data_IF_100331427165
#
_entry.id   IF_100331427165
#
_cell.length_a   1.000
_cell.length_b   1.000
_cell.length_c   1.000
_cell.angle_alpha   90.00
_cell.angle_beta   90.00
_cell.angle_gamma   90.00
#
_symmetry.space_group_name_H-M   'P 1'
#
loop_
_entity.id
_entity.type
_entity.pdbx_description
1 polymer ?
#
# COMPACT_ATOMS: atom_id res chain seq x y z
N UNK A 1 7.20 -15.13 6.91
CA UNK A 1 8.58 -15.15 6.75
C UNK A 1 9.08 -15.18 5.33
N UNK A 2 9.96 -14.01 5.16
CA UNK A 2 10.24 -13.87 3.85
C UNK A 2 11.00 -15.04 3.28
N UNK A 3 11.58 -15.58 2.87
CA UNK A 3 12.23 -16.93 2.47
C UNK A 3 11.94 -17.94 3.29
N UNK A 4 10.67 -18.18 3.78
CA UNK A 4 10.26 -18.78 4.47
C UNK A 4 9.89 -20.45 3.22
N UNK A 5 9.60 -20.14 2.27
CA UNK A 5 9.64 -21.44 0.96
C UNK A 5 11.28 -21.75 0.65
N UNK A 6 12.23 -21.03 0.70
CA UNK A 6 13.76 -21.22 0.42
C UNK A 6 14.15 -22.15 1.46
N UNK A 7 13.66 -21.80 2.67
CA UNK A 7 14.08 -22.63 3.97
C UNK A 7 13.53 -23.92 4.23
N UNK A 8 12.30 -24.39 3.55
CA UNK A 8 11.79 -25.58 3.82
C UNK A 8 12.80 -26.80 4.06
N UNK A 9 13.52 -26.99 3.11
CA UNK A 9 14.44 -28.16 3.05
C UNK A 9 15.41 -28.32 4.00
N UNK A 10 15.74 -26.82 4.34
CA UNK A 10 16.50 -26.87 5.00
C UNK A 10 15.97 -27.52 6.88
N UNK A 11 14.47 -26.67 6.91
CA UNK A 11 13.67 -26.88 7.99
C UNK A 11 13.44 -28.99 8.25
N UNK A 12 13.12 -29.26 6.77
CA UNK A 12 13.23 -30.65 6.96
C UNK A 12 13.96 -31.74 7.22
N UNK A 13 15.44 -30.83 7.25
CA UNK A 13 16.58 -31.97 7.46
C UNK A 13 17.41 -31.49 8.36
N UNK A 14 16.47 -30.73 9.69
CA UNK A 14 16.62 -29.82 10.69
C UNK A 14 17.73 -29.52 10.69
N UNK A 15 18.35 -28.95 9.81
CA UNK A 15 19.68 -27.01 9.55
C UNK A 15 19.26 -26.15 10.47
N UNK A 16 18.82 -26.40 12.02
CA UNK A 16 18.73 -25.53 12.61
C UNK A 16 19.33 -24.40 12.71
N UNK A 17 20.79 -24.55 12.94
CA UNK A 17 22.03 -23.41 12.89
C UNK A 17 22.06 -22.92 11.42
N UNK A 18 21.24 -23.13 10.30
CA UNK A 18 21.50 -22.67 8.86
C UNK A 18 20.42 -21.59 8.87
N UNK A 19 19.31 -21.78 9.34
CA UNK A 19 17.94 -21.11 9.19
C UNK A 19 18.05 -19.64 9.99
N UNK A 20 17.91 -18.42 8.57
CA UNK A 20 18.40 -17.66 8.71
C UNK A 20 17.12 -16.74 8.46
N UNK A 21 16.00 -16.03 9.77
CA UNK A 21 15.17 -15.47 8.96
C UNK A 21 15.03 -14.39 8.40
N UNK A 22 14.43 -13.90 7.15
CA UNK A 22 14.31 -12.36 6.56
C UNK A 22 13.28 -11.99 6.48
N UNK A 23 12.91 -11.16 6.79
CA UNK A 23 11.36 -10.01 6.89
C UNK A 23 11.70 -9.04 5.03
N UNK A 24 10.76 -9.41 4.60
CA UNK A 24 10.69 -7.85 3.69
C UNK A 24 9.63 -6.61 4.39
N UNK A 25 10.26 -5.93 4.05
CA UNK A 25 9.94 -4.38 4.65
C UNK A 25 10.58 -3.47 4.94
N UNK A 26 11.28 -2.72 5.78
CA UNK A 26 12.15 -1.37 6.01
C UNK A 26 12.48 -1.29 7.81
N UNK A 27 13.66 -1.13 8.01
CA UNK A 27 14.22 -1.12 9.52
C UNK A 27 14.64 0.43 9.44
N UNK A 28 14.92 1.51 10.19
CA UNK A 28 15.12 2.93 10.50
C UNK A 28 15.10 3.18 11.46
N UNK A 29 15.78 4.13 12.35
CA UNK A 29 16.28 4.57 13.70
C UNK A 29 16.53 6.24 13.24
N UNK A 30 15.89 6.76 14.64
CA UNK A 30 16.74 8.10 15.03
C UNK A 30 16.88 8.01 16.06
N UNK A 31 17.92 9.10 16.57
CA UNK A 31 18.30 9.25 17.94
C UNK A 31 17.67 10.79 17.64
N UNK A 32 16.90 10.97 19.39
CA UNK A 32 16.51 12.47 19.28
C UNK A 32 16.89 12.94 21.21
N UNK A 33 17.25 13.94 21.30
CA UNK A 33 17.93 14.50 22.41
C UNK A 33 16.20 15.36 22.87
N UNK A 34 16.11 15.36 24.00
CA UNK A 34 14.60 15.82 24.60
C UNK A 34 14.52 16.25 26.33
N UNK A 35 15.15 17.54 26.46
CA UNK A 35 15.90 17.98 27.89
C UNK A 35 17.35 17.54 27.59
N UNK A 36 17.62 16.85 29.20
CA UNK A 36 18.70 16.02 28.88
C UNK A 36 18.72 15.07 28.57
N UNK A 37 17.28 14.31 28.10
CA UNK A 37 16.29 12.61 27.79
C UNK A 37 17.22 12.46 26.42
N UNK A 38 17.76 10.83 26.35
CA UNK A 38 17.95 10.97 25.13
C UNK A 38 16.85 9.95 24.58
N UNK A 39 16.28 9.94 23.76
CA UNK A 39 15.26 9.15 23.15
C UNK A 39 15.56 8.38 21.85
N UNK A 40 15.88 7.38 22.04
CA UNK A 40 15.73 6.57 19.99
C UNK A 40 14.47 5.45 19.63
N UNK A 41 14.46 6.12 18.59
CA UNK A 41 13.02 5.64 17.71
C UNK A 41 13.39 4.70 16.91
N UNK A 42 12.89 3.89 16.79
CA UNK A 42 13.22 2.60 15.81
C UNK A 42 11.73 2.40 15.33
N UNK A 43 11.89 2.19 13.63
CA UNK A 43 10.67 2.08 13.36
C UNK A 43 10.64 0.26 12.38
N UNK A 44 10.17 -0.46 12.24
CA UNK A 44 10.22 -2.03 11.00
C UNK A 44 9.25 -1.99 11.38
N UNK A 45 8.86 -2.15 9.46
CA UNK A 45 8.15 -2.66 8.63
C UNK A 45 7.76 -4.03 8.19
N UNK A 46 6.88 -5.27 8.78
CA UNK A 46 7.01 -6.54 8.36
C UNK A 46 6.05 -6.77 7.14
N UNK A 47 6.31 -6.95 6.07
CA UNK A 47 5.04 -7.16 4.89
C UNK A 47 4.74 -8.38 4.96
N UNK A 48 3.48 -9.18 5.00
CA UNK A 48 2.90 -10.11 5.11
C UNK A 48 2.86 -11.12 3.88
N UNK A 49 3.39 -12.40 3.33
CA UNK A 49 3.81 -13.12 2.41
C UNK A 49 2.36 -14.23 2.14
N UNK A 50 1.60 -14.14 2.82
CA UNK A 50 0.20 -15.01 2.66
C UNK A 50 -0.27 -14.54 1.19
N UNK A 51 -0.59 -13.20 1.18
CA UNK A 51 -1.19 -12.40 -0.03
C UNK A 51 -0.46 -11.62 -0.79
N UNK A 52 1.25 -11.92 -0.82
CA UNK A 52 1.64 -10.39 -1.46
C UNK A 52 1.55 -10.69 -3.18
N UNK A 53 1.75 -9.32 -3.07
CA UNK A 53 1.41 -9.05 -5.09
C UNK A 53 1.56 -7.62 -5.35
N UNK A 54 1.62 -7.08 -6.49
CA UNK A 54 1.32 -5.87 -7.05
C UNK A 54 0.45 -5.39 -7.25
N UNK A 55 0.25 -3.86 -7.07
CA UNK A 55 -0.96 -3.10 -6.62
C UNK A 55 -1.96 -3.22 -7.62
N UNK A 56 -2.28 -3.06 -8.59
CA UNK A 56 -3.09 -3.64 -9.31
C UNK A 56 -3.44 -5.21 -9.56
N UNK A 57 -2.26 -5.98 -9.58
CA UNK A 57 -2.91 -7.51 -9.62
C UNK A 57 -2.96 -8.53 -8.26
N UNK A 58 -2.90 -7.56 -7.04
CA UNK A 58 -3.18 -8.43 -6.04
C UNK A 58 -4.00 -7.22 -5.10
N UNK A 59 -4.91 -7.53 -4.79
CA UNK A 59 -6.14 -6.62 -4.27
C UNK A 59 -7.21 -7.59 -3.59
N UNK A 60 -7.90 -6.83 -2.18
CA UNK A 60 -8.67 -7.91 -1.39
C UNK A 60 -8.17 -8.60 -0.78
N UNK A 61 -9.17 -9.57 -0.17
CA UNK A 61 -8.22 -10.74 0.65
C UNK A 61 -8.14 -12.31 -0.49
N UNK A 62 -7.76 -13.51 -0.07
CA UNK A 62 -8.17 -14.57 -0.58
C UNK A 62 -9.89 -15.27 0.53
N UNK A 63 -10.02 -16.32 0.21
CA UNK A 63 -11.16 -17.01 1.04
C UNK A 63 -10.75 -17.50 2.02
N UNK A 64 -9.78 -17.24 2.45
CA UNK A 64 -8.86 -17.60 3.65
C UNK A 64 -8.80 -16.17 4.86
N UNK A 65 -9.20 -15.38 4.16
CA UNK A 65 -9.04 -13.88 5.06
C UNK A 65 -7.62 -13.17 4.77
N UNK A 66 -6.55 -13.71 4.27
CA UNK A 66 -5.21 -13.31 4.14
C UNK A 66 -5.50 -12.10 3.07
N UNK A 67 -5.33 -11.17 3.90
CA UNK A 67 -5.61 -9.62 2.77
C UNK A 67 -4.09 -9.06 1.99
N UNK A 68 -4.47 -8.80 1.12
CA UNK A 68 -3.28 -8.06 0.36
C UNK A 68 -2.85 -6.97 0.89
N UNK A 69 -1.30 -7.39 0.46
CA UNK A 69 -0.26 -6.02 0.92
C UNK A 69 -0.77 -5.86 2.50
N UNK A 70 -0.83 -6.61 3.26
CA UNK A 70 -0.70 -6.60 4.88
C UNK A 70 0.72 -6.05 5.49
N UNK A 71 0.94 -5.32 6.27
CA UNK A 71 2.01 -4.91 6.72
C UNK A 71 1.83 -4.67 8.18
N UNK A 72 2.55 -4.91 8.62
CA UNK A 72 2.64 -4.60 10.61
C UNK A 72 3.93 -3.78 10.98
N UNK A 73 3.71 -2.76 11.07
CA UNK A 73 4.50 -1.74 11.30
C UNK A 73 4.96 -1.24 13.23
N UNK A 74 5.99 -1.37 13.32
CA UNK A 74 6.14 -1.28 14.83
C UNK A 74 7.36 -0.19 15.14
N UNK A 75 6.63 0.49 15.88
CA UNK A 75 7.68 1.62 16.51
C UNK A 75 8.07 1.31 18.08
N UNK A 76 9.00 0.75 18.08
CA UNK A 76 10.14 0.95 19.06
C UNK A 76 10.66 1.83 19.66
N UNK A 77 10.42 2.86 21.44
CA UNK A 77 11.19 3.19 21.63
C UNK A 77 12.16 3.34 22.91
N UNK A 78 13.38 3.68 22.65
CA UNK A 78 14.18 3.22 24.11
C UNK A 78 14.70 4.82 25.06
N UNK A 79 14.09 4.65 26.02
CA UNK A 79 14.75 5.95 26.81
C UNK A 79 14.82 5.49 28.39
N UNK A 80 16.12 6.14 28.78
CA UNK A 80 16.55 5.90 30.46
C UNK A 80 16.45 4.31 30.99
N UNK A 81 16.40 3.08 29.76
CA UNK A 81 17.02 2.00 29.89
C UNK A 81 15.69 1.50 29.89
N UNK A 82 14.24 2.07 30.01
CA UNK A 82 13.03 1.47 29.58
C UNK A 82 12.88 1.23 27.45
N UNK A 83 12.34 -0.01 27.47
CA UNK A 83 12.09 0.16 26.40
C UNK A 83 10.21 -0.03 26.32
N UNK A 84 9.34 0.10 25.15
CA UNK A 84 8.66 0.67 24.64
C UNK A 84 7.94 -0.02 22.89
N UNK A 85 7.10 -0.68 23.24
CA UNK A 85 6.90 -1.23 21.72
C UNK A 85 5.32 -0.57 21.09
N UNK A 86 4.67 -0.15 20.22
CA UNK A 86 3.39 -0.36 19.26
C UNK A 86 3.15 -0.26 18.05
N UNK A 87 2.70 -1.45 18.13
CA UNK A 87 2.58 -2.41 17.04
C UNK A 87 0.94 -1.88 16.36
N UNK A 88 1.19 -1.37 15.29
CA UNK A 88 -0.32 -1.27 14.35
C UNK A 88 -0.29 -2.25 12.52
N UNK A 89 -1.26 -1.98 12.49
CA UNK A 89 -1.45 -2.74 11.03
C UNK A 89 -1.88 -2.68 9.42
N UNK A 90 -1.67 -2.43 8.47
CA UNK A 90 -1.86 -1.93 7.59
C UNK A 90 -2.58 -2.96 6.20
N UNK A 91 -3.60 -2.89 5.57
CA UNK A 91 -3.85 -3.63 4.31
C UNK A 91 -4.60 -3.81 3.88
N UNK A 92 -4.90 -4.51 1.89
CA UNK A 92 -6.09 -4.35 1.83
C UNK A 92 -7.26 -4.40 2.73
N UNK A 93 -8.88 -4.12 1.91
CA UNK A 93 -9.54 -4.39 2.28
C UNK A 93 -10.11 -5.75 2.35
N UNK A 94 -10.57 -6.57 3.54
CA UNK A 94 -10.48 -7.79 3.69
C UNK A 94 -11.87 -8.70 3.13
N UNK A 95 -12.23 -8.48 1.92
CA UNK A 95 -13.20 -9.15 1.30
C UNK A 95 -12.77 -9.20 -0.63
N UNK A 96 -13.20 -10.39 -1.36
CA UNK A 96 -13.08 -10.33 -2.26
C UNK A 96 -13.00 -9.15 -3.12
N UNK A 97 -12.14 -8.66 -3.58
CA UNK A 97 -12.02 -7.69 -5.02
C UNK A 97 -11.18 -7.53 -6.05
N UNK A 98 -11.39 -6.66 -7.35
CA UNK A 98 -10.24 -6.54 -7.88
C UNK A 98 -9.85 -5.46 -8.71
N UNK A 99 -8.90 -5.27 -9.41
CA UNK A 99 -8.68 -3.51 -9.65
C UNK A 99 -7.50 -3.98 -11.17
N UNK A 100 -7.95 -4.95 -12.25
CA UNK A 100 -7.21 -4.96 -13.16
C UNK A 100 -7.27 -4.19 -14.22
N UNK A 101 -5.54 -4.11 -14.40
CA UNK A 101 -5.48 -3.24 -15.31
C UNK A 101 -5.62 -3.15 -16.82
N UNK A 102 -6.21 -1.86 -17.50
CA UNK A 102 -6.61 -2.31 -19.10
C UNK A 102 -5.87 -0.49 -19.48
N UNK A 103 -5.09 -0.24 -19.64
CA UNK A 103 -4.31 1.13 -20.18
C UNK A 103 -5.04 2.00 -19.82
N UNK A 104 -6.37 2.36 -18.99
CA UNK A 104 -6.63 3.45 -17.85
C UNK A 104 -5.91 3.74 -17.09
N UNK A 105 -5.76 5.18 -17.08
CA UNK A 105 -5.05 5.77 -15.54
C UNK A 105 -5.96 5.55 -14.53
N UNK A 106 -6.99 5.11 -13.64
CA UNK A 106 -7.63 4.62 -12.91
C UNK A 106 -8.62 3.43 -13.11
N UNK A 107 -7.80 2.78 -13.28
CA UNK A 107 -9.08 1.25 -13.75
C UNK A 107 -10.14 0.97 -12.26
N UNK A 108 -11.21 -0.09 -12.99
CA UNK A 108 -12.13 -0.10 -12.05
C UNK A 108 -12.11 -0.99 -11.09
N UNK A 109 -13.34 -0.88 -9.89
CA UNK A 109 -13.33 -1.71 -9.06
C UNK A 109 -14.28 -2.89 -9.00
N UNK A 110 -13.75 -3.94 -9.17
CA UNK A 110 -14.96 -5.62 -9.64
C UNK A 110 -14.85 -6.34 -8.17
N UNK A 111 -15.79 -6.26 -7.40
CA UNK A 111 -16.05 -7.07 -6.28
C UNK A 111 -16.59 -8.38 -6.70
N UNK A 112 -15.59 -9.01 -6.52
CA UNK A 112 -15.64 -10.69 -6.46
C UNK A 112 -16.59 -11.49 -5.59
N UNK A 113 -17.56 -12.77 -5.65
CA UNK A 113 -18.01 -13.30 -4.80
C UNK A 113 -18.18 -12.77 -3.26
N UNK A 114 -19.75 -11.86 -3.96
CA UNK A 114 -19.93 -10.64 -3.32
C UNK A 114 -21.04 -11.37 -1.72
N UNK A 115 -21.44 -13.11 -2.03
CA UNK A 115 -21.61 -14.01 -1.01
C UNK A 115 -21.05 -14.03 0.33
N UNK A 116 -19.48 -13.93 -0.43
CA UNK A 116 -18.18 -14.42 0.63
C UNK A 116 -17.81 -13.73 1.31
N UNK A 117 -18.24 -12.27 0.97
CA UNK A 117 -17.78 -11.29 1.79
C UNK A 117 -17.32 -11.04 3.71
N UNK A 118 -19.01 -11.72 3.66
CA UNK A 118 -18.89 -11.89 5.54
C UNK A 118 -18.11 -12.55 6.05
N UNK A 119 -17.81 -14.13 5.67
CA UNK A 119 -17.04 -15.10 5.62
C UNK A 119 -15.48 -14.66 5.86
N UNK A 120 -15.12 -14.48 4.91
CA UNK A 120 -13.80 -13.90 4.57
C UNK A 120 -13.44 -12.63 5.38
N UNK A 121 -14.42 -11.87 5.98
CA UNK A 121 -14.12 -10.60 7.16
C UNK A 121 -14.47 -11.46 8.01
N UNK A 122 -14.67 -12.31 8.49
CA UNK A 122 -15.31 -12.92 10.15
C UNK A 122 -13.65 -13.67 10.05
N UNK A 123 -13.53 -14.24 8.89
CA UNK A 123 -11.63 -15.21 9.07
C UNK A 123 -10.81 -14.12 9.24
N UNK A 124 -10.93 -13.22 8.40
CA UNK A 124 -9.99 -12.16 8.67
C UNK A 124 -9.74 -11.47 9.95
N UNK A 125 -10.46 -11.14 10.63
CA UNK A 125 -10.91 -9.96 12.10
C UNK A 125 -10.36 -11.55 12.92
N UNK A 126 -10.94 -12.36 12.88
CA UNK A 126 -10.48 -13.70 14.04
C UNK A 126 -9.10 -13.91 13.93
N UNK A 127 -8.26 -13.48 12.69
CA UNK A 127 -6.94 -14.29 13.01
C UNK A 127 -6.73 -12.84 13.49
N UNK A 128 -6.96 -11.46 13.23
CA UNK A 128 -6.37 -10.32 13.85
C UNK A 128 -6.54 -10.40 15.27
N UNK A 129 -7.82 -10.73 15.92
CA UNK A 129 -7.93 -11.08 17.09
C UNK A 129 -6.80 -11.74 17.79
N UNK A 130 -6.73 -13.33 17.21
CA UNK A 130 -6.23 -14.25 17.99
C UNK A 130 -3.86 -13.48 18.02
N UNK A 131 -4.35 -12.62 17.29
CA UNK A 131 -2.44 -12.34 17.31
C UNK A 131 -2.24 -10.93 17.95
N UNK A 132 -3.58 -9.60 18.17
CA UNK A 132 -3.18 -8.38 18.48
C UNK A 132 -4.31 -7.97 19.57
N UNK A 133 -5.79 -8.89 19.76
CA UNK A 133 -6.39 -8.62 20.71
C UNK A 133 -7.27 -8.16 20.02
N UNK A 134 -7.91 -7.20 20.61
CA UNK A 134 -8.72 -5.90 19.97
C UNK A 134 -8.73 -5.14 18.79
N UNK A 135 -9.24 -5.11 18.24
CA UNK A 135 -9.27 -4.84 17.07
C UNK A 135 -9.88 -3.46 16.44
N UNK A 136 -9.66 -2.26 16.50
CA UNK A 136 -10.35 -1.13 15.44
C UNK A 136 -9.63 -0.79 13.69
N UNK A 137 -10.48 -1.05 12.93
CA UNK A 137 -10.67 -1.41 11.60
C UNK A 137 -11.10 0.13 11.15
N UNK A 138 -9.77 0.93 10.69
CA UNK A 138 -10.13 2.26 10.09
C UNK A 138 -10.24 2.51 8.51
N UNK A 139 -11.19 2.83 7.61
CA UNK A 139 -11.47 2.60 6.95
C UNK A 139 -11.45 3.97 5.92
N UNK A 140 -10.65 4.44 5.14
CA UNK A 140 -10.21 5.96 4.54
C UNK A 140 -10.08 6.21 3.18
N UNK A 141 -11.56 5.36 2.65
CA UNK A 141 -12.06 5.13 1.53
C UNK A 141 -13.27 6.32 0.81
N UNK A 142 -12.92 6.51 -0.41
CA UNK A 142 -14.26 7.79 -0.37
C UNK A 142 -15.41 6.97 -0.51
N UNK A 143 -16.66 8.07 0.39
CA UNK A 143 -17.93 7.36 0.10
C UNK A 143 -18.79 7.86 -1.51
N UNK A 144 -17.46 8.16 -2.62
CA UNK A 144 -18.40 7.86 -3.91
C UNK A 144 -17.70 7.65 -4.74
N UNK A 145 -18.34 7.05 -5.83
CA UNK A 145 -17.71 6.40 -7.04
C UNK A 145 -17.43 4.84 -6.83
N UNK A 146 -16.53 4.80 -7.38
CA UNK A 146 -15.82 3.13 -7.19
C UNK A 146 -15.80 2.75 -5.76
N UNK A 147 -14.89 3.84 -5.33
CA UNK A 147 -14.79 3.45 -3.73
C UNK A 147 -15.75 3.77 -2.83
N UNK A 148 -16.86 4.19 -3.01
CA UNK A 148 -18.01 4.24 -2.36
C UNK A 148 -18.70 2.61 -2.14
N UNK A 149 -18.53 2.24 -3.21
CA UNK A 149 -19.11 0.54 -3.90
C UNK A 149 -18.30 -0.17 -3.04
N UNK A 150 -16.92 -0.23 -2.75
CA UNK A 150 -16.10 -0.89 -1.54
C UNK A 150 -16.64 -0.99 -0.55
N UNK A 151 -16.78 0.55 -0.11
CA UNK A 151 -16.97 0.98 1.18
C UNK A 151 -18.47 0.78 1.80
N UNK A 152 -19.51 0.58 0.94
CA UNK A 152 -21.05 -0.03 1.26
C UNK A 152 -20.85 -1.37 1.77
N UNK A 153 -20.08 -1.78 0.86
CA UNK A 153 -19.71 -3.63 0.81
C UNK A 153 -18.97 -3.54 1.98
N UNK A 154 -17.79 -3.02 2.45
CA UNK A 154 -17.18 -3.74 3.39
C UNK A 154 -18.69 -3.27 4.79
N UNK A 155 -18.74 -1.86 4.93
CA UNK A 155 -19.66 -1.74 6.02
C UNK A 155 -20.58 -2.62 6.28
N UNK A 156 -21.83 -2.76 5.26
CA UNK A 156 -22.45 -4.46 5.64
C UNK A 156 -21.90 -5.66 6.13
N UNK A 157 -20.90 -5.96 5.19
CA UNK A 157 -20.17 -7.34 5.69
C UNK A 157 -19.27 -7.19 6.86
N UNK A 158 -19.14 -6.26 7.71
CA UNK A 158 -18.07 -6.38 9.00
C UNK A 158 -19.65 -6.35 10.27
N UNK A 159 -20.62 -5.66 9.31
CA UNK A 159 -21.63 -4.93 10.70
C UNK A 159 -21.88 -6.22 11.67
N UNK A 160 -22.03 -7.93 11.17
CA UNK A 160 -22.44 -9.06 12.04
C UNK A 160 -21.38 -9.52 12.77
N UNK A 161 -19.81 -8.60 12.70
CA UNK A 161 -18.94 -9.26 13.55
C UNK A 161 -18.54 -7.71 14.62
N UNK A 162 -19.02 -7.01 14.24
CA UNK A 162 -18.68 -5.80 15.32
C UNK A 162 -18.92 -6.18 16.71
N UNK A 163 -17.94 -5.43 17.73
CA UNK A 163 -18.52 -6.75 18.97
C UNK A 163 -17.37 -5.26 20.05
N UNK A 164 -17.06 -5.49 20.94
CA UNK A 164 -16.72 -4.37 22.44
C UNK A 164 -15.49 -4.56 21.71
N UNK A 165 -15.25 -6.05 21.34
CA UNK A 165 -13.65 -5.97 20.73
C UNK A 165 -13.35 -5.52 19.17
N UNK A 166 -14.33 -5.52 18.12
CA UNK A 166 -14.09 -4.88 16.99
C UNK A 166 -14.93 -4.04 16.73
N UNK A 167 -14.13 -2.95 16.71
CA UNK A 167 -14.63 -1.47 16.61
C UNK A 167 -14.42 -1.16 14.60
N UNK A 168 -15.30 -0.60 13.84
CA UNK A 168 -15.42 -0.27 12.91
C UNK A 168 -15.71 1.41 12.56
N UNK A 169 -14.74 2.11 12.07
CA UNK A 169 -14.48 3.26 11.73
C UNK A 169 -14.67 3.89 10.29
N UNK A 170 -15.42 4.43 9.72
CA UNK A 170 -15.24 4.81 8.17
C UNK A 170 -14.90 6.57 8.42
N UNK A 171 -14.07 6.88 7.50
CA UNK A 171 -13.13 8.24 7.87
C UNK A 171 -13.32 8.98 5.96
N UNK A 172 -13.79 9.24 5.92
CA UNK A 172 -13.81 9.99 4.47
C UNK A 172 -12.78 10.95 4.18
N UNK A 173 -11.51 10.30 3.76
CA UNK A 173 -10.49 10.88 4.42
C UNK A 173 -10.05 12.24 3.03
N UNK A 174 -10.99 11.99 1.83
CA UNK A 174 -10.81 12.85 0.67
C UNK A 174 -12.02 14.65 0.99
N UNK A 175 -12.63 14.06 1.52
CA UNK A 175 -13.77 14.72 1.97
C UNK A 175 -13.16 16.05 2.87
N UNK A 176 -13.05 15.10 4.46
CA UNK A 176 -12.35 15.36 5.76
C UNK A 176 -10.94 16.33 5.35
N UNK A 177 -10.24 15.54 5.05
CA UNK A 177 -8.59 16.18 4.76
C UNK A 177 -8.05 16.88 3.50
N UNK A 178 -9.16 16.51 2.35
CA UNK A 178 -8.92 17.23 1.03
C UNK A 178 -7.62 17.17 0.80
N UNK A 179 -6.88 17.79 0.17
CA UNK A 179 -5.32 17.72 -0.46
C UNK A 179 -4.06 18.73 0.61
N UNK A 180 -4.95 18.98 1.72
CA UNK A 180 -4.18 20.14 2.47
C UNK A 180 -4.39 20.05 4.08
N UNK A 181 -5.59 19.87 4.11
CA UNK A 181 -5.84 19.97 5.78
C UNK A 181 -6.22 18.54 6.51
N UNK A 182 -4.48 17.93 6.69
CA UNK A 182 -4.44 16.94 7.64
C UNK A 182 -4.92 17.35 8.88
N UNK A 183 -4.52 18.75 9.76
CA UNK A 183 -4.71 18.87 10.82
C UNK A 183 -6.58 18.16 11.22
N UNK A 184 -7.07 18.08 10.27
CA UNK A 184 -8.63 17.63 10.50
C UNK A 184 -8.45 15.63 10.94
N UNK A 185 -6.97 15.14 10.87
CA UNK A 185 -6.93 14.14 11.48
C UNK A 185 -7.42 14.34 12.97
N UNK A 186 -7.20 15.21 13.92
CA UNK A 186 -7.59 15.20 15.13
C UNK A 186 -8.98 14.93 15.45
N UNK A 187 -9.91 14.89 14.30
CA UNK A 187 -11.53 14.66 14.34
C UNK A 187 -11.33 12.80 14.40
N UNK A 188 -10.36 12.30 13.77
CA UNK A 188 -10.01 10.69 13.85
C UNK A 188 -9.72 10.30 15.28
N UNK A 189 -8.15 11.05 15.37
CA UNK A 189 -8.10 10.73 16.56
C UNK A 189 -8.75 10.35 17.98
N UNK A 190 -9.53 11.89 17.73
CA UNK A 190 -10.58 11.88 18.99
C UNK A 190 -12.16 10.99 19.19
N UNK A 191 -12.38 10.18 17.83
CA UNK A 191 -12.85 9.13 18.15
C UNK A 191 -12.43 7.51 18.25
N UNK A 192 -10.65 7.33 18.48
CA UNK A 192 -9.76 6.56 19.02
C UNK A 192 -9.08 6.35 20.41
N UNK A 193 -9.30 7.65 20.78
CA UNK A 193 -8.47 8.18 21.91
C UNK A 193 -8.51 6.75 23.00
N UNK A 194 -10.21 6.87 23.39
CA UNK A 194 -10.58 5.74 24.44
C UNK A 194 -9.84 4.63 23.79
N UNK A 195 -9.90 4.29 22.80
CA UNK A 195 -9.60 2.93 22.75
C UNK A 195 -7.76 2.55 22.41
N UNK A 196 -7.01 3.64 21.85
CA UNK A 196 -5.51 3.66 22.47
C UNK A 196 -5.29 3.64 23.69
N UNK A 197 -5.91 4.64 24.79
CA UNK A 197 -5.77 4.47 26.40
C UNK A 197 -6.07 3.07 26.71
N UNK A 198 -7.27 2.59 26.08
CA UNK A 198 -7.62 1.52 26.84
C UNK A 198 -6.86 -0.02 26.64
N UNK A 199 -6.18 0.27 25.48
CA UNK A 199 -5.37 -0.82 24.56
C UNK A 199 -3.41 -1.02 24.88
N UNK A 200 -3.21 0.56 25.18
CA UNK A 200 -2.25 0.76 25.49
C UNK A 200 -1.04 -0.19 24.72
N UNK A 201 0.43 0.21 24.75
CA UNK A 201 1.55 -0.63 24.20
C UNK A 201 2.48 -1.18 25.48
N UNK A 202 2.88 -1.92 24.52
CA UNK A 202 4.31 -2.65 25.11
C UNK A 202 4.92 -2.34 26.01
N UNK A 203 5.44 -2.43 27.56
CA UNK A 203 6.35 -1.56 28.09
C UNK A 203 7.49 -2.09 29.34
N UNK A 204 8.33 -2.58 28.85
CA UNK A 204 9.47 -2.89 29.55
C UNK A 204 10.38 -2.03 30.54
N UNK A 205 10.30 -2.44 31.78
CA UNK A 205 11.58 -1.30 32.80
C UNK A 205 12.92 -1.59 32.18
N UNK A 206 13.79 -0.92 32.92
CA UNK A 206 15.28 -0.79 32.95
C UNK A 206 15.77 -2.13 33.34
N UNK A 207 14.84 -2.87 34.32
CA UNK A 207 15.16 -4.17 34.36
C UNK A 207 14.86 -5.36 33.23
N UNK A 208 14.07 -5.14 32.59
CA UNK A 208 13.55 -5.84 31.63
C UNK A 208 12.24 -6.69 31.77
N UNK A 209 11.30 -6.15 33.31
CA UNK A 209 10.43 -6.76 33.66
C UNK A 209 9.40 -5.73 33.10
N UNK A 210 8.20 -6.76 32.49
CA UNK A 210 7.34 -6.19 32.11
C UNK A 210 6.44 -5.87 32.72
N UNK A 211 6.05 -4.21 32.28
CA UNK A 211 5.06 -3.21 33.39
C UNK A 211 3.59 -3.22 32.40
N UNK A 212 3.74 -2.93 30.79
CA UNK A 212 2.39 -3.12 30.08
C UNK A 212 2.66 -4.07 29.13
N UNK A 213 1.40 -4.59 28.22
CA UNK A 213 1.29 -5.12 27.35
C UNK A 213 0.35 -4.57 26.37
N UNK A 214 0.66 -4.84 25.02
CA UNK A 214 -0.52 -4.03 24.24
C UNK A 214 -1.85 -4.93 23.52
N UNK A 215 -2.59 -4.83 23.93
CA UNK A 215 -3.89 -5.60 24.36
C UNK A 215 -5.11 -5.23 23.29
N UNK A 216 -5.07 -4.17 22.11
CA UNK A 216 -5.25 -4.22 20.56
C UNK A 216 -4.37 -3.80 19.74
N UNK A 217 -5.09 -3.60 18.19
CA UNK A 217 -4.24 -2.86 17.80
C UNK A 217 -5.13 -2.13 16.40
N UNK A 218 -4.46 -1.17 16.07
CA UNK A 218 -5.29 -0.42 14.67
C UNK A 218 -4.85 -0.51 13.43
N UNK A 219 -5.89 -1.22 12.94
CA UNK A 219 -5.93 -1.83 11.19
C UNK A 219 -6.42 -0.96 10.26
N UNK A 220 -5.48 -0.09 9.76
CA UNK A 220 -5.89 1.01 8.67
C UNK A 220 -5.85 0.58 7.29
N UNK A 221 -7.01 0.55 6.58
CA UNK A 221 -6.97 0.46 4.75
C UNK A 221 -7.48 1.87 4.73
N UNK A 222 -7.17 1.35 3.42
CA UNK A 222 -7.79 2.59 1.72
C UNK A 222 -7.56 1.33 0.79
N UNK A 223 -8.08 1.93 -0.50
CA UNK A 223 -7.57 1.36 -1.86
C UNK A 223 -5.94 1.38 -2.10
N UNK A 224 -5.56 2.12 -1.70
CA UNK A 224 -4.08 1.82 -1.61
C UNK A 224 -3.44 2.29 -0.49
N UNK A 225 -2.54 1.35 0.20
CA UNK A 225 -2.43 1.38 1.30
C UNK A 225 -0.89 1.98 1.66
N UNK A 226 -0.71 3.27 0.73
CA UNK A 226 0.28 3.88 0.87
C UNK A 226 0.17 5.22 1.35
N UNK A 227 -0.80 6.50 0.68
CA UNK A 227 -0.13 7.67 1.30
C UNK A 227 -1.71 8.00 2.06
N UNK A 228 -2.86 7.33 2.30
CA UNK A 228 -3.59 8.36 3.30
C UNK A 228 -3.53 6.73 4.52
N UNK A 229 -3.09 5.94 4.47
CA UNK A 229 -2.55 5.07 5.37
C UNK A 229 -1.53 5.43 6.06
N UNK A 230 -0.24 5.64 5.49
CA UNK A 230 0.88 6.36 6.05
C UNK A 230 0.75 7.56 6.87
N UNK A 231 -0.05 8.09 6.41
CA UNK A 231 -0.27 9.66 7.34
C UNK A 231 -1.35 9.07 8.82
N UNK A 232 -2.53 8.30 8.10
CA UNK A 232 -3.19 8.29 9.89
C UNK A 232 -2.24 7.40 10.45
N UNK A 233 -1.42 6.31 10.47
CA UNK A 233 -0.06 5.77 10.96
C UNK A 233 0.40 6.55 11.78
N UNK A 234 1.24 7.38 10.82
CA UNK A 234 2.22 8.22 11.63
C UNK A 234 1.65 9.41 12.50
N UNK A 235 0.36 9.86 12.40
CA UNK A 235 -0.76 10.05 13.75
C UNK A 235 -0.95 9.14 14.68
N UNK A 236 -0.99 8.02 14.68
CA UNK A 236 -1.50 6.90 15.87
C UNK A 236 -0.28 6.73 16.33
N UNK A 237 0.97 6.56 15.67
CA UNK A 237 2.29 6.19 16.52
C UNK A 237 2.61 7.39 17.31
N UNK A 238 2.38 8.85 16.61
CA UNK A 238 3.10 9.73 16.97
C UNK A 238 2.20 10.13 19.02
N UNK A 239 1.07 9.93 18.51
CA UNK A 239 0.32 9.77 19.80
C UNK A 239 0.21 8.95 20.64
N UNK A 240 0.73 7.73 20.27
CA UNK A 240 1.29 6.42 21.37
C UNK A 240 2.67 7.06 21.40
N UNK A 241 3.68 7.43 21.29
CA UNK A 241 4.88 7.66 21.67
C UNK A 241 4.78 9.06 22.30
N UNK A 242 4.01 10.24 22.16
CA UNK A 242 3.62 10.93 23.10
C UNK A 242 3.58 10.58 24.46
N UNK A 243 2.19 9.73 24.48
CA UNK A 243 2.02 8.86 25.47
C UNK A 243 3.20 8.24 26.29
N UNK A 244 3.87 7.59 25.48
CA UNK A 244 4.98 6.82 26.01
C UNK A 244 6.13 7.75 27.05
N UNK A 245 6.30 8.60 26.07
CA UNK A 245 7.47 9.85 26.75
C UNK A 245 6.67 10.47 28.19
N UNK A 246 5.58 10.47 27.73
CA UNK A 246 4.86 11.13 28.91
C UNK A 246 4.86 10.78 30.50
N UNK A 247 4.67 9.19 30.22
CA UNK A 247 4.74 8.63 30.88
C UNK A 247 5.89 7.73 31.52
N UNK A 248 6.96 7.98 30.95
CA UNK A 248 8.15 8.43 31.24
C UNK A 248 9.31 9.40 32.14
N UNK A 249 8.02 10.58 31.51
CA UNK A 249 8.56 11.96 32.28
C UNK A 249 9.58 12.22 31.54
N UNK A 250 9.75 11.94 30.59
CA UNK A 250 10.54 12.87 29.57
C UNK A 250 9.81 14.06 28.88
N UNK A 251 8.59 13.84 28.64
CA UNK A 251 8.04 15.18 28.33
C UNK A 251 7.01 15.13 29.39
N UNK A 252 6.43 16.63 29.69
CA UNK A 252 5.90 17.44 30.47
C UNK A 252 4.27 16.52 30.02
N UNK A 253 3.15 16.81 30.91
CA UNK A 253 1.76 16.64 30.75
C UNK A 253 0.36 17.13 29.34
N UNK A 254 1.65 18.49 29.37
CA UNK A 254 0.69 18.76 28.24
C UNK A 254 2.11 19.47 27.25
N UNK A 255 3.17 18.69 27.61
CA UNK A 255 4.25 19.02 26.34
C UNK A 255 4.27 17.91 25.22
N UNK A 256 4.33 18.29 23.65
CA UNK A 256 4.48 17.15 22.84
C UNK A 256 5.55 17.23 21.55
N UNK A 257 5.51 16.11 20.90
CA UNK A 257 6.87 16.25 20.17
C UNK A 257 7.13 17.52 19.01
N UNK A 258 5.59 18.08 19.03
CA UNK A 258 5.50 19.41 18.00
C UNK A 258 6.60 20.46 18.89
N UNK A 259 6.58 20.28 19.96
CA UNK A 259 7.58 21.71 20.81
C UNK A 259 8.99 21.51 20.60
N UNK A 260 9.54 20.50 20.28
CA UNK A 260 10.68 20.57 19.96
C UNK A 260 11.04 19.87 18.61
N UNK A 261 11.90 21.01 18.17
CA UNK A 261 11.20 21.38 16.17
C UNK A 261 12.38 19.68 15.47
N UNK A 262 13.79 19.89 16.31
CA UNK A 262 14.59 18.86 15.59
C UNK A 262 13.90 17.36 15.53
N UNK A 263 13.53 17.07 17.05
CA UNK A 263 12.46 15.37 17.38
C UNK A 263 11.09 15.33 16.26
N UNK A 264 10.75 16.17 16.28
CA UNK A 264 9.50 16.30 15.20
C UNK A 264 9.78 16.55 13.92
N UNK A 265 11.13 16.93 13.35
CA UNK A 265 11.81 16.50 11.65
C UNK A 265 12.10 15.50 11.75
N UNK A 266 13.20 14.94 12.49
CA UNK A 266 13.42 13.61 12.47
C UNK A 266 12.66 12.41 12.60
N UNK A 267 11.38 12.53 13.03
CA UNK A 267 9.92 12.00 13.63
C UNK A 267 9.38 11.87 11.89
N UNK A 268 8.93 13.16 11.87
CA UNK A 268 8.53 12.99 9.91
C UNK A 268 9.44 12.32 9.04
N UNK A 269 10.81 12.53 9.09
CA UNK A 269 11.75 12.08 7.93
C UNK A 269 11.71 10.68 8.20
N UNK A 270 11.75 10.33 9.68
CA UNK A 270 11.68 8.77 9.93
C UNK A 270 10.01 7.70 9.19
N UNK A 271 8.89 8.85 9.46
CA UNK A 271 7.93 8.20 8.85
C UNK A 271 7.50 8.62 7.41
N UNK A 272 8.40 9.44 6.70
CA UNK A 272 8.02 9.42 5.11
C UNK A 272 8.97 8.69 4.56
N UNK A 273 10.52 8.03 4.75
CA UNK A 273 10.55 6.84 4.41
C UNK A 273 10.22 5.64 4.92
N UNK A 274 9.80 5.80 6.13
CA UNK A 274 9.11 4.11 6.11
C UNK A 274 7.82 4.04 5.48
N UNK A 275 6.91 5.00 4.57
CA UNK A 275 6.10 5.05 3.79
C UNK A 275 6.47 4.40 2.47
N UNK A 276 7.50 5.84 2.28
CA UNK A 276 8.45 5.30 0.53
C UNK A 276 8.62 3.80 0.24
N UNK A 277 9.73 3.52 1.19
CA UNK A 277 10.29 1.62 1.35
C UNK A 277 9.00 1.36 1.05
N UNK A 278 7.79 0.85 1.96
CA UNK A 278 6.32 0.11 2.02
C UNK A 278 6.47 0.20 0.21
N UNK A 279 6.06 1.72 0.01
CA UNK A 279 5.75 1.90 -1.27
C UNK A 279 6.40 1.57 -2.34
N UNK A 280 7.68 1.20 -2.14
CA UNK A 280 8.20 0.79 -3.59
C UNK A 280 8.69 -0.28 -3.72
N UNK A 281 8.06 -1.02 -2.82
CA UNK A 281 8.20 -2.87 -2.54
C UNK A 281 6.49 -3.52 -3.80
N UNK A 282 5.80 -2.86 -3.51
CA UNK A 282 4.50 -3.11 -4.50
C UNK A 282 4.14 -2.19 -5.34
N UNK A 283 4.27 -1.22 -5.49
CA UNK A 283 3.82 -0.06 -6.04
C UNK A 283 5.42 -0.17 -7.62
N UNK A 284 6.55 -0.15 -7.09
CA UNK A 284 8.06 -0.08 -7.77
C UNK A 284 8.35 1.75 -7.73
N UNK A 285 7.57 2.37 -6.83
CA UNK A 285 7.66 3.98 -6.63
C UNK A 285 7.75 4.46 -5.07
N UNK A 286 8.19 5.38 -4.85
CA UNK A 286 8.30 6.36 -3.58
C UNK A 286 6.57 6.15 -3.54
N UNK A 287 5.97 6.73 -2.21
CA UNK A 287 5.16 7.08 -1.43
C UNK A 287 4.61 8.62 -2.36
N UNK A 288 3.30 8.60 -2.74
CA UNK A 288 2.93 9.85 -3.43
C UNK A 288 3.07 11.02 -2.22
N UNK A 289 2.84 12.13 -2.05
CA UNK A 289 2.43 13.33 -1.06
C UNK A 289 3.75 13.05 0.26
N UNK A 290 4.85 12.51 -0.26
CA UNK A 290 5.73 11.95 0.65
C UNK A 290 6.44 13.20 1.80
N UNK A 291 6.17 14.92 0.56
CA UNK A 291 6.70 16.07 0.94
C UNK A 291 5.37 16.22 2.53
N UNK A 292 4.71 16.03 2.21
CA UNK A 292 3.31 16.11 3.28
C UNK A 292 3.64 15.58 4.46
N UNK A 293 4.58 14.27 4.88
CA UNK A 293 4.48 13.72 5.55
C UNK A 293 6.15 14.35 6.20
N UNK A 294 6.84 14.87 5.43
CA UNK A 294 8.39 15.15 5.88
C UNK A 294 8.34 16.40 6.21
N UNK A 295 7.26 17.59 5.99
CA UNK A 295 7.40 19.08 6.21
C UNK A 295 6.09 19.70 6.65
N UNK A 296 5.26 18.67 6.70
CA UNK A 296 3.55 18.99 7.23
C UNK A 296 3.04 19.72 5.88
N UNK A 297 3.89 20.20 5.09
CA UNK A 297 3.19 20.96 3.72
C UNK A 297 3.37 20.54 2.64
N UNK A 298 2.33 21.24 1.48
CA UNK A 298 2.62 20.47 -0.02
C UNK A 298 3.81 20.97 -0.95
N UNK A 299 5.14 20.89 -1.17
CA UNK A 299 6.09 21.47 -1.75
C UNK A 299 5.93 21.63 -3.67
N UNK A 300 6.77 22.77 -3.93
CA UNK A 300 6.35 22.55 -5.64
C UNK A 300 7.25 21.86 -6.13
N UNK A 301 8.32 21.51 -6.03
CA UNK A 301 9.13 20.35 -5.96
C UNK A 301 8.60 18.97 -5.53
N UNK A 302 8.14 18.65 -4.73
CA UNK A 302 7.92 17.66 -4.51
C UNK A 302 6.18 17.22 -5.25
N UNK A 303 5.32 18.56 -5.80
CA UNK A 303 4.52 18.61 -7.24
C UNK A 303 5.38 17.37 -8.51
N UNK A 304 6.29 18.42 -8.61
CA UNK A 304 7.30 17.42 -9.42
C UNK A 304 7.78 16.06 -9.18
N UNK A 305 8.05 15.78 -9.01
CA UNK A 305 8.13 14.76 -8.21
C UNK A 305 7.10 13.18 -8.07
N UNK A 306 6.10 13.75 -7.40
CA UNK A 306 4.72 13.51 -7.51
C UNK A 306 4.18 12.94 -8.87
N UNK A 307 4.27 13.93 -10.14
CA UNK A 307 3.57 14.17 -11.63
C UNK A 307 4.68 12.77 -12.25
N UNK A 308 6.16 12.56 -12.09
CA UNK A 308 6.82 11.64 -12.08
C UNK A 308 7.00 9.98 -11.23
N UNK A 309 6.30 10.49 -10.22
CA UNK A 309 6.27 8.74 -9.15
C UNK A 309 4.98 8.37 -10.42
N UNK A 310 3.58 9.11 -10.45
CA UNK A 310 2.40 9.02 -11.25
C UNK A 310 2.71 8.25 -12.82
N UNK A 311 4.09 9.19 -13.79
CA UNK A 311 3.71 8.28 -14.24
C UNK A 311 4.35 7.01 -14.44
N UNK A 312 5.63 6.72 -13.57
CA UNK A 312 6.49 5.30 -13.32
C UNK A 312 5.65 4.77 -12.98
N UNK A 313 4.42 4.39 -12.17
CA UNK A 313 3.06 3.71 -11.47
C UNK A 313 2.34 3.60 -12.68
N UNK A 314 2.31 4.73 -13.29
CA UNK A 314 1.02 4.13 -14.81
C UNK A 314 2.21 2.94 -15.36
N UNK A 315 3.30 3.31 -15.94
CA UNK A 315 4.33 2.36 -16.58
C UNK A 315 4.63 1.18 -15.78
N UNK A 316 4.49 1.28 -14.59
CA UNK A 316 5.06 -0.34 -13.95
C UNK A 316 3.85 -1.29 -13.98
N UNK A 317 2.79 -0.49 -13.34
CA UNK A 317 1.15 -0.98 -13.19
C UNK A 317 0.56 -1.85 -14.60
N UNK A 318 1.07 -1.09 -15.38
CA UNK A 318 -0.04 -1.73 -17.00
C UNK A 318 1.46 -2.70 -17.21
N UNK A 319 3.07 -1.93 -17.33
CA UNK A 319 4.29 -3.05 -18.36
C UNK A 319 5.23 -4.08 -17.72
N UNK A 320 5.33 -4.20 -16.45
CA UNK A 320 6.18 -4.55 -15.59
C UNK A 320 5.70 -5.31 -14.41
N UNK A 321 4.32 -4.79 -14.08
CA UNK A 321 3.77 -5.70 -12.66
C UNK A 321 3.82 -7.38 -12.88
N UNK A 322 2.89 -7.17 -13.77
CA UNK A 322 2.60 -8.93 -14.37
C UNK A 322 4.05 -9.68 -13.81
N UNK A 323 5.06 -9.92 -14.79
CA UNK A 323 6.26 -10.46 -14.22
C UNK A 323 6.88 -10.55 -12.99
N UNK A 324 6.30 -9.12 -12.15
CA UNK A 324 7.17 -8.55 -11.21
C UNK A 324 6.30 -9.50 -9.99
N UNK A 325 4.77 -9.98 -10.25
CA UNK A 325 4.09 -10.68 -9.36
C UNK A 325 4.34 -12.09 -9.52
N UNK A 326 4.70 -12.85 -10.94
CA UNK A 326 5.08 -13.95 -11.69
C UNK A 326 6.04 -14.33 -10.48
N UNK A 327 7.33 -13.25 -10.54
CA UNK A 327 8.60 -13.65 -9.70
C UNK A 327 8.19 -13.95 -8.01
N UNK A 328 7.32 -13.14 -7.63
CA UNK A 328 7.38 -12.96 -6.36
C UNK A 328 6.46 -14.20 -5.72
N UNK A 329 5.10 -14.83 -6.75
CA UNK A 329 4.87 -15.80 -6.55
C UNK A 329 5.75 -17.34 -6.79
N UNK A 330 6.62 -17.47 -7.27
CA UNK A 330 7.37 -18.10 -7.91
C UNK A 330 8.15 -18.27 -5.84
N UNK A 331 9.06 -16.97 -5.77
CA UNK A 331 9.96 -17.07 -4.45
C UNK A 331 8.86 -17.29 -3.50
N UNK A 332 7.64 -17.31 -2.96
CA UNK A 332 7.02 -17.38 -1.87
C UNK A 332 6.44 -18.71 -2.43
N UNK A 333 6.80 -19.58 -3.47
CA UNK A 333 6.15 -21.43 -3.16
C UNK A 333 4.64 -21.09 -3.77
N UNK A 334 3.77 -19.74 -3.71
CA UNK A 334 2.40 -19.60 -4.34
C UNK A 334 2.21 -20.92 -5.19
N UNK A 335 3.58 -20.61 -6.20
CA UNK A 335 3.40 -21.90 -7.60
C UNK A 335 4.73 -22.99 -7.76
N UNK A 336 4.27 -23.76 -7.76
CA UNK A 336 5.04 -25.16 -7.77
C UNK A 336 5.61 -25.31 -9.36
N UNK A 337 6.60 -25.00 -10.22
CA UNK A 337 6.65 -25.11 -11.60
C UNK A 337 6.93 -26.77 -11.51
N UNK A 338 5.72 -27.62 -11.89
CA UNK A 338 6.32 -29.15 -12.32
C UNK A 338 7.05 -29.14 -13.32
N UNK A 339 7.90 -28.27 -13.98
CA UNK A 339 9.08 -28.31 -14.97
C UNK A 339 9.84 -29.36 -15.01
N UNK A 340 9.58 -30.12 -15.52
CA UNK A 340 10.49 -31.36 -15.80
C UNK A 340 11.60 -30.67 -16.72
N UNK A 341 12.95 -30.67 -16.53
CA UNK A 341 14.02 -29.78 -16.83
C UNK A 341 13.99 -29.38 -18.43
N UNK A 342 13.16 -29.98 -19.38
CA UNK A 342 13.42 -30.12 -20.60
C UNK A 342 12.13 -28.90 -21.40
N UNK A 343 10.59 -28.71 -19.99
CA UNK A 343 9.75 -27.96 -21.10
C UNK A 343 9.83 -26.71 -21.38
N UNK A 344 9.98 -26.05 -22.63
CA UNK A 344 10.26 -25.35 -23.04
C UNK A 344 9.54 -24.26 -22.44
N UNK A 345 9.52 -22.66 -21.78
CA UNK A 345 8.43 -21.72 -21.25
C UNK A 345 8.05 -21.60 -22.50
N UNK A 346 6.42 -21.27 -22.57
CA UNK A 346 5.79 -21.28 -23.92
C UNK A 346 5.96 -19.11 -24.35
N UNK A 347 6.82 -18.68 -24.70
CA UNK A 347 7.27 -17.35 -25.01
C UNK A 347 5.63 -16.84 -25.76
N UNK A 348 4.86 -16.12 -24.48
CA UNK A 348 4.16 -14.96 -25.41
C UNK A 348 4.84 -14.14 -25.83
N UNK A 349 4.38 -13.66 -27.35
CA UNK A 349 4.97 -12.48 -27.87
C UNK A 349 4.79 -11.18 -26.69
N UNK A 350 6.19 -10.68 -26.73
CA UNK A 350 5.97 -9.71 -25.68
C UNK A 350 5.02 -8.36 -25.73
N UNK A 351 4.29 -8.57 -24.68
CA UNK A 351 2.79 -7.50 -24.77
C UNK A 351 3.82 -6.12 -24.67
N UNK A 352 5.01 -5.66 -24.41
CA UNK A 352 5.72 -4.65 -24.69
C UNK A 352 6.19 -4.45 -26.18
N UNK A 353 6.29 -5.24 -27.03
CA UNK A 353 6.29 -5.23 -28.51
C UNK A 353 5.36 -4.81 -28.77
N UNK A 354 3.94 -5.38 -28.76
CA UNK A 354 2.61 -5.19 -29.36
C UNK A 354 2.15 -3.79 -28.55
N UNK A 355 2.61 -3.12 -27.56
CA UNK A 355 2.39 -1.57 -26.89
C UNK A 355 3.09 -1.08 -27.69
N UNK A 356 4.48 -1.20 -28.12
CA UNK A 356 5.65 -0.50 -29.18
C UNK A 356 4.99 -0.14 -30.70
N UNK A 357 4.51 -1.12 -31.50
CA UNK A 357 4.38 -1.05 -32.55
C UNK A 357 2.96 -0.47 -32.47
N UNK A 358 2.18 -0.41 -31.58
CA UNK A 358 0.87 0.30 -31.72
C UNK A 358 1.54 1.69 -31.63
N UNK A 359 1.98 2.09 -30.62
CA UNK A 359 2.54 3.28 -30.19
C UNK A 359 3.17 3.78 -31.68
N UNK A 360 3.98 3.20 -32.47
CA UNK A 360 4.81 3.84 -33.30
C UNK A 360 4.06 3.89 -34.35
N UNK A 361 3.06 3.06 -34.66
CA UNK A 361 2.16 2.91 -35.79
C UNK A 361 0.44 4.42 -35.54
N UNK A 362 0.70 4.82 -34.59
CA UNK A 362 -0.02 6.10 -33.99
C UNK A 362 0.90 7.52 -34.39
N UNK A 363 2.01 7.04 -33.57
CA UNK A 363 3.06 8.13 -34.00
C UNK A 363 3.73 8.46 -35.63
N UNK A 364 3.48 7.26 -36.23
CA UNK A 364 3.71 7.42 -37.23
C UNK A 364 2.82 8.44 -38.54
N UNK A 365 1.67 7.82 -38.00
CA UNK A 365 0.12 8.04 -38.78
C UNK A 365 -0.26 9.40 -38.37
N UNK A 366 0.29 10.29 -36.82
CA UNK A 366 0.19 11.81 -36.94
C UNK A 366 1.20 12.63 -37.14
N UNK A 367 2.13 12.00 -37.19
CA UNK A 367 3.28 12.71 -38.22
C UNK A 367 3.27 12.69 -39.97
N UNK A 368 2.49 11.76 -40.43
CA UNK A 368 1.77 11.95 -41.87
C UNK A 368 0.59 12.66 -41.53
N UNK A 369 0.08 12.72 -40.69
CA UNK A 369 -1.55 13.73 -40.56
C UNK A 369 -1.05 15.17 -40.59
N UNK A 370 0.47 15.61 -39.81
CA UNK A 370 0.65 16.73 -39.84
C UNK A 370 1.69 17.12 -41.14
N UNK A 371 2.25 16.22 -41.44
CA UNK A 371 3.04 16.67 -42.77
C UNK A 371 1.65 17.01 -43.86
N UNK A 372 0.60 16.18 -44.47
CA UNK A 372 -0.57 16.33 -44.82
C UNK A 372 -1.21 17.46 -44.69
N UNK A 373 -1.65 18.19 -43.72
CA UNK A 373 -1.75 19.53 -43.19
C UNK A 373 -0.95 20.65 -43.47
N UNK A 374 0.08 20.64 -42.96
CA UNK A 374 0.62 21.39 -43.42
C UNK A 374 1.02 21.77 -44.85
N UNK A 375 0.63 20.61 -46.04
CA UNK A 375 0.99 20.71 -47.59
C UNK A 375 -0.65 21.15 -48.21
N UNK A 376 -2.05 20.49 -46.65
CA UNK A 376 -3.24 21.25 -47.46
C UNK A 376 -3.47 22.31 -47.56
N UNK A 377 -2.24 23.79 -46.94
CA UNK A 377 -2.43 25.04 -47.68
C UNK A 377 -2.18 25.32 -49.21
N UNK A 378 -1.47 24.15 -50.10
CA UNK A 378 -1.70 24.57 -51.00
C UNK A 378 -2.22 23.54 -52.08
N UNK A 379 -2.78 22.60 -51.41
CA UNK A 379 -4.07 21.97 -52.00
C UNK A 379 -4.67 20.40 -51.13
N UNK A 380 -6.16 21.05 -51.99
CA UNK A 380 -7.09 20.30 -50.64
C UNK A 380 -7.28 18.81 -50.90
N UNK A 381 -6.30 18.28 -51.87
CA UNK A 381 -6.55 16.57 -51.81
C UNK A 381 -5.67 15.99 -50.50
N UNK A 382 -4.57 17.09 -50.21
CA UNK A 382 -4.06 16.97 -48.96
C UNK A 382 -4.96 16.94 -47.55
N UNK A 383 -5.68 17.65 -48.09
CA UNK A 383 -7.12 17.51 -46.43
C UNK A 383 -7.64 15.96 -46.50
N UNK A 384 -8.08 15.41 -47.36
CA UNK A 384 -8.64 14.40 -47.64
C UNK A 384 -7.60 13.16 -47.10
N UNK A 385 -6.49 13.58 -47.28
CA UNK A 385 -4.94 12.35 -46.72
C UNK A 385 -5.18 12.46 -45.52
N UNK A 386 -5.22 13.98 -45.08
CA UNK A 386 -4.97 14.00 -43.69
C UNK A 386 -6.21 13.42 -42.77
N UNK A 387 -7.06 13.59 -42.98
CA UNK A 387 -8.64 13.08 -42.33
C UNK A 387 -8.29 11.57 -42.70
N UNK A 388 -7.91 10.73 -43.45
CA UNK A 388 -7.53 9.17 -43.86
C UNK A 388 -6.33 9.04 -42.40
N UNK A 389 -5.11 9.17 -42.14
CA UNK A 389 -4.51 9.29 -41.09
C UNK A 389 -5.32 9.81 -39.60
N UNK A 390 -6.08 10.57 -39.71
CA UNK A 390 -6.61 10.96 -38.51
C UNK A 390 -7.70 9.94 -38.16
N UNK A 391 -8.51 9.27 -39.44
CA UNK A 391 -9.42 7.96 -39.12
C UNK A 391 -8.51 6.74 -38.52
N UNK A 392 -7.03 6.52 -39.35
CA UNK A 392 -6.30 5.42 -38.82
C UNK A 392 -5.71 5.81 -37.32
N UNK A 393 -5.43 7.04 -36.81
CA UNK A 393 -4.62 6.96 -35.44
C UNK A 393 -5.72 6.30 -34.38
N UNK A 394 -7.09 7.12 -34.96
CA UNK A 394 -8.23 7.37 -33.77
C UNK A 394 -8.55 5.68 -33.78
N UNK A 395 -8.64 4.69 -34.55
CA UNK A 395 -8.57 4.12 -35.07
C UNK A 395 -8.39 2.37 -34.49
N UNK A 396 -6.69 3.13 -34.53
CA UNK A 396 -6.15 2.34 -33.65
C UNK A 396 -5.73 2.67 -31.70
N UNK A 397 -5.79 4.26 -31.88
CA UNK A 397 -6.24 4.34 -30.54
C UNK A 397 -7.41 3.48 -29.88
N UNK A 398 -8.43 3.97 -30.45
CA UNK A 398 -9.95 3.26 -29.89
C UNK A 398 -9.89 1.58 -30.20
N UNK A 399 -8.93 0.87 -30.94
CA UNK A 399 -8.56 -0.69 -31.03
C UNK A 399 -7.70 -0.96 -29.52
N UNK A 400 -6.63 -0.32 -29.20
CA UNK A 400 -5.61 -0.14 -28.31
C UNK A 400 -6.60 -0.09 -27.02
N UNK A 401 -7.28 0.82 -26.65
CA UNK A 401 -7.85 1.24 -25.63
C UNK A 401 -9.23 0.14 -25.28
N UNK A 402 -9.62 -0.71 -26.65
CA UNK A 402 -10.90 -1.28 -26.17
C UNK A 402 -10.12 -2.87 -26.03
N UNK A 403 -9.32 -3.33 -26.04
CA UNK A 403 -7.97 -4.19 -25.64
C UNK A 403 -7.15 -3.94 -24.72
N UNK A 404 -7.29 -3.03 -23.88
CA UNK A 404 -6.32 -2.90 -23.15
C UNK A 404 -5.57 -3.79 -22.38
N UNK A 405 -6.24 -4.60 -22.05
CA UNK A 405 -5.94 -5.41 -21.23
C UNK A 405 -5.03 -6.67 -21.66
N UNK A 406 -5.22 -6.50 -23.13
CA UNK A 406 -3.99 -7.25 -23.67
C UNK A 406 -3.12 -7.34 -23.90
N UNK A 407 -2.59 -5.93 -24.07
CA UNK A 407 -2.13 -4.80 -24.20
C UNK A 407 -1.11 -4.29 -22.93
N UNK A 408 -1.76 -4.89 -21.81
CA UNK A 408 -1.06 -4.82 -19.67
C UNK A 408 0.19 -6.14 -20.27
N UNK A 409 1.37 -6.02 -19.08
CA UNK A 409 1.84 -7.45 -19.16
C UNK A 409 1.08 -7.94 -17.64
N UNK A 410 0.61 -8.95 -17.88
CA UNK A 410 -0.39 -10.26 -17.09
C UNK A 410 0.39 -10.82 -16.08
N UNK A 411 0.45 -11.00 -15.26
CA UNK A 411 0.83 -12.35 -14.87
C UNK A 411 0.46 -13.55 -15.13
N UNK A 412 1.29 -14.40 -15.30
CA UNK A 412 1.08 -16.01 -16.33
C UNK A 412 0.53 -17.03 -15.09
N UNK A 413 0.86 -16.98 -13.33
CA UNK A 413 0.37 -17.66 -12.51
C UNK A 413 -0.87 -16.73 -11.97
N UNK A 414 -1.26 -16.02 -12.62
CA UNK A 414 -2.64 -14.92 -12.19
C UNK A 414 -3.89 -16.36 -12.97
N UNK A 415 -4.47 -17.16 -11.78
CA UNK A 415 -5.57 -17.87 -12.18
C UNK A 415 -6.54 -16.65 -11.99
N UNK A 416 -7.29 -16.14 -13.04
CA UNK A 416 -8.75 -15.37 -12.83
C UNK A 416 -9.27 -16.05 -11.96
N UNK A 417 -10.30 -16.01 -10.93
CA UNK A 417 -10.83 -17.05 -10.30
C UNK A 417 -12.47 -16.04 -10.49
N UNK A 418 -13.11 -16.33 -12.28
CA UNK A 418 -13.73 -16.69 -12.66
C UNK A 418 -14.86 -17.80 -11.62
#
# INVERSE_FOLDING_TARGET
MWNGYLLEPLIENKLDQYLLPVIQGSFQNIHAEVGSDKVVVTMIARRCTRRIGTRCWRRGADPEGYAANFVESEQIMQTKGYTASYVQVRGSMPFLWEQIVDLTYKPSFDIVRVEEAARVLERHYHDLQKKYGAVVGIDLVNTTGGEGRLYERYAKSIEPILSEDIRFIHFDFHKICGHIHFERLSQLYDQIEDYLKKHKYFLLDDQGKKMAGQTGTVRTNCVDCLDRTNVTQSMVGRKTLESQLQQLGVLGGNDTISNHPAFDADYKVLWANHGDAISTQYSGTPALKGDFVRYGKRTTQGILNDLWNALARYYFNNFADGTKQDAMDLLQGHYVSSVSRDAAIPSRPGVMQSFRAAFALIFCAAMFMLMSLRQARNDLRHLVVALVWAGLCVGIALFVKKNGRKFCNRPRFYLSRN
#
